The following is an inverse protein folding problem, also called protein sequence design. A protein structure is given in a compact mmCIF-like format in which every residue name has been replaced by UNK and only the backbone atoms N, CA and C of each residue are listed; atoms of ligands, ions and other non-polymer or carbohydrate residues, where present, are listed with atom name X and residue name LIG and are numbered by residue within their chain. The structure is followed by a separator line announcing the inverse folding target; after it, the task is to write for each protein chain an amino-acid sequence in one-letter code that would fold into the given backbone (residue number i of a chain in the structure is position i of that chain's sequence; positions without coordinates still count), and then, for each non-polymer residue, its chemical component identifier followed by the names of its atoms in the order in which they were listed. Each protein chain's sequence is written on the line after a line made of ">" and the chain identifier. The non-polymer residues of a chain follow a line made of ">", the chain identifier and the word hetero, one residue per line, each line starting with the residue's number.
data_IF_822795617076
#
_entry.id   IF_822795617076
#
_cell.length_a   1.000
_cell.length_b   1.000
_cell.length_c   1.000
_cell.angle_alpha   90.00
_cell.angle_beta   90.00
_cell.angle_gamma   90.00
#
_symmetry.space_group_name_H-M   'P 1'
#
loop_
_entity.id
_entity.type
_entity.pdbx_description
1 polymer ?
#
# COMPACT_ATOMS: atom_id res chain seq x y z
N UNK A 1 3.60 63.32 17.66
CA UNK A 1 3.73 62.30 18.76
C UNK A 1 2.28 61.92 18.47
N UNK A 2 1.59 61.17 18.64
CA UNK A 2 2.01 59.61 18.20
C UNK A 2 1.59 58.75 17.08
N UNK A 3 1.23 57.98 15.93
CA UNK A 3 0.49 56.88 15.33
C UNK A 3 -0.18 55.93 16.11
N UNK A 4 -1.31 55.54 16.28
CA UNK A 4 -1.44 54.03 15.96
C UNK A 4 -2.06 53.15 17.15
N UNK A 5 -3.82 53.07 16.97
CA UNK A 5 -4.55 51.89 17.86
C UNK A 5 -3.67 50.69 17.48
N UNK A 6 -3.11 50.06 17.90
CA UNK A 6 -3.43 48.26 17.98
C UNK A 6 -3.70 47.22 19.28
N UNK A 7 -4.66 46.36 18.70
CA UNK A 7 -4.91 45.14 19.71
C UNK A 7 -3.97 44.52 20.70
N UNK A 8 -4.01 44.24 22.09
CA UNK A 8 -3.54 42.79 22.48
C UNK A 8 -4.31 41.82 21.55
N UNK A 9 -3.63 41.39 20.63
CA UNK A 9 -3.61 40.03 20.13
C UNK A 9 -2.84 39.15 21.59
N UNK A 10 -3.71 38.52 22.47
CA UNK A 10 -3.06 37.25 22.73
C UNK A 10 -3.16 36.11 22.06
N UNK A 11 -2.24 35.26 21.64
CA UNK A 11 -2.37 34.15 20.64
C UNK A 11 -2.90 33.24 21.41
N UNK A 12 -4.39 33.92 21.27
CA UNK A 12 -5.24 32.61 21.06
C UNK A 12 -5.71 32.17 19.35
N UNK A 13 -4.92 31.22 19.19
CA UNK A 13 -4.94 30.37 18.44
C UNK A 13 -5.86 29.55 18.63
N UNK A 14 -7.05 29.58 18.73
CA UNK A 14 -8.38 28.40 18.45
C UNK A 14 -7.65 27.34 17.19
N UNK A 15 -7.17 26.65 18.11
CA UNK A 15 -7.22 25.23 17.30
C UNK A 15 -8.89 25.08 17.22
N UNK A 16 -9.29 24.50 16.13
CA UNK A 16 -10.70 24.72 15.68
C UNK A 16 -11.27 22.82 16.60
N UNK A 17 -12.38 23.04 17.25
CA UNK A 17 -12.89 21.93 18.32
C UNK A 17 -12.63 20.78 17.81
N UNK A 18 -13.06 20.73 16.22
CA UNK A 18 -12.43 19.34 15.20
C UNK A 18 -11.06 18.48 15.43
N UNK A 19 -10.30 19.93 14.88
CA UNK A 19 -8.64 19.04 15.37
C UNK A 19 -8.59 18.04 16.25
N UNK A 20 -8.88 18.98 17.70
CA UNK A 20 -8.72 18.44 18.78
C UNK A 20 -9.08 16.41 19.09
N UNK A 21 -10.33 16.92 18.88
CA UNK A 21 -11.34 15.19 18.48
C UNK A 21 -10.39 14.55 17.28
N UNK A 22 -10.20 14.84 16.31
CA UNK A 22 -9.12 14.15 15.57
C UNK A 22 -7.90 13.11 16.20
N UNK A 23 -7.25 14.68 16.77
CA UNK A 23 -6.22 13.83 17.23
C UNK A 23 -6.36 13.57 18.36
N UNK A 24 -7.40 13.21 19.30
CA UNK A 24 -7.57 12.14 20.73
C UNK A 24 -8.42 10.58 19.67
N UNK A 25 -8.94 11.06 18.55
CA UNK A 25 -8.84 9.39 18.10
C UNK A 25 -7.93 8.99 17.83
N UNK A 26 -7.12 9.54 17.16
CA UNK A 26 -5.82 9.40 16.53
C UNK A 26 -4.89 8.65 17.76
N UNK A 27 -4.93 9.21 18.86
CA UNK A 27 -4.09 8.52 20.00
C UNK A 27 -4.64 7.67 20.55
N UNK A 28 -6.39 7.74 20.70
CA UNK A 28 -6.87 6.15 21.27
C UNK A 28 -6.32 4.96 20.02
N UNK A 29 -6.87 5.24 18.82
CA UNK A 29 -5.91 3.96 18.08
C UNK A 29 -5.00 3.57 18.47
N UNK A 30 -4.19 4.72 18.20
CA UNK A 30 -2.31 4.13 18.73
C UNK A 30 -2.28 3.77 20.08
N UNK A 31 -3.35 3.73 20.98
CA UNK A 31 -3.41 3.46 22.42
C UNK A 31 -3.47 1.84 22.67
N UNK A 32 -4.57 1.81 21.60
CA UNK A 32 -5.70 0.61 21.44
C UNK A 32 -4.97 -0.44 20.76
N UNK A 33 -3.55 -0.09 20.07
CA UNK A 33 -2.48 -0.86 19.70
C UNK A 33 -3.41 -1.44 18.09
N UNK A 34 -4.19 -0.95 17.53
CA UNK A 34 -4.55 -1.13 15.99
C UNK A 34 -3.33 -1.03 15.30
N UNK A 35 -2.90 -2.43 15.15
CA UNK A 35 -1.56 -2.09 14.30
C UNK A 35 -2.32 -2.55 12.90
N UNK A 36 -2.12 -1.55 11.59
CA UNK A 36 -2.41 -1.70 10.22
C UNK A 36 -2.10 -3.26 10.50
N UNK A 37 -2.59 -4.12 9.43
CA UNK A 37 -2.18 -5.37 9.58
C UNK A 37 -1.24 -5.23 8.42
N UNK A 38 -0.33 -6.47 8.91
CA UNK A 38 1.12 -6.48 8.39
C UNK A 38 0.60 -7.43 6.85
N UNK A 39 1.26 -6.28 5.72
CA UNK A 39 0.81 -6.92 4.53
C UNK A 39 1.94 -8.16 4.30
N UNK A 40 0.88 -9.52 3.71
CA UNK A 40 1.28 -10.32 3.75
C UNK A 40 2.23 -10.45 2.24
N UNK A 41 3.40 -11.36 2.60
CA UNK A 41 4.29 -11.58 1.62
C UNK A 41 4.11 -13.18 1.03
N UNK A 42 3.74 -13.68 0.00
CA UNK A 42 3.47 -14.79 -0.81
C UNK A 42 4.43 -15.15 -1.99
N UNK A 43 4.51 -16.00 -2.64
CA UNK A 43 4.81 -16.67 -2.98
C UNK A 43 4.37 -17.48 -4.63
N UNK A 44 4.45 -17.86 -5.45
CA UNK A 44 3.51 -18.26 -6.31
C UNK A 44 4.89 -19.39 -7.32
N UNK A 45 4.90 -20.35 -7.49
CA UNK A 45 5.58 -21.12 -8.28
C UNK A 45 4.92 -21.79 -9.50
N UNK A 46 5.78 -21.09 -10.68
CA UNK A 46 5.18 -21.35 -11.98
C UNK A 46 5.50 -22.47 -12.76
N UNK A 47 6.20 -23.83 -12.27
CA UNK A 47 7.10 -24.44 -12.66
C UNK A 47 6.29 -25.50 -14.30
N UNK A 48 5.00 -25.55 -13.80
CA UNK A 48 4.29 -25.85 -14.33
C UNK A 48 3.56 -25.14 -15.63
N UNK A 49 3.03 -24.11 -15.25
CA UNK A 49 2.13 -23.65 -15.80
C UNK A 49 3.34 -22.15 -16.71
N UNK A 50 4.87 -21.81 -16.56
CA UNK A 50 5.72 -20.94 -17.21
C UNK A 50 5.70 -21.41 -18.64
N UNK A 51 5.47 -22.08 -19.52
CA UNK A 51 5.67 -22.43 -20.78
C UNK A 51 3.82 -21.92 -20.89
N UNK A 52 2.96 -21.98 -20.21
CA UNK A 52 1.76 -21.63 -20.96
C UNK A 52 1.41 -20.46 -21.05
N UNK A 53 1.94 -19.78 -19.28
CA UNK A 53 2.08 -18.12 -19.27
C UNK A 53 2.70 -17.57 -20.73
N UNK A 54 4.62 -17.75 -20.67
CA UNK A 54 5.01 -17.55 -21.87
C UNK A 54 4.72 -17.18 -23.51
N UNK A 55 3.96 -18.83 -23.52
CA UNK A 55 2.93 -18.48 -24.98
C UNK A 55 1.82 -18.05 -24.89
N UNK A 56 1.29 -17.32 -24.36
CA UNK A 56 -0.02 -16.97 -23.70
C UNK A 56 0.43 -15.58 -24.15
N UNK A 57 1.47 -14.78 -23.56
CA UNK A 57 1.75 -13.54 -23.57
C UNK A 57 2.34 -12.73 -24.78
N UNK A 58 3.39 -13.90 -25.62
CA UNK A 58 4.05 -14.46 -26.57
C UNK A 58 5.68 -13.46 -26.09
N UNK A 59 5.41 -13.69 -24.64
CA UNK A 59 6.85 -12.49 -24.77
C UNK A 59 7.38 -13.98 -23.50
N UNK A 60 9.02 -13.51 -22.98
CA UNK A 60 8.95 -13.86 -21.12
C UNK A 60 8.54 -12.97 -20.23
N UNK A 61 8.28 -14.15 -19.44
CA UNK A 61 7.71 -13.71 -17.69
C UNK A 61 8.47 -12.69 -17.36
N UNK A 62 9.84 -12.39 -17.51
CA UNK A 62 10.90 -11.59 -17.30
C UNK A 62 10.34 -9.68 -17.73
N UNK A 63 9.99 -10.06 -19.18
CA UNK A 63 9.85 -8.99 -20.05
C UNK A 63 8.20 -8.25 -19.30
N UNK A 64 7.35 -8.94 -18.95
CA UNK A 64 6.06 -8.29 -17.82
C UNK A 64 6.45 -7.59 -17.26
N UNK A 65 5.56 -6.36 -16.87
CA UNK A 65 5.35 -5.58 -16.44
C UNK A 65 4.72 -5.68 -15.19
N UNK A 66 4.94 -5.19 -13.92
CA UNK A 66 4.06 -5.87 -12.53
C UNK A 66 2.23 -5.85 -12.96
N UNK A 67 1.57 -4.58 -13.73
CA UNK A 67 0.14 -5.06 -13.67
C UNK A 67 0.16 -6.44 -14.65
N UNK A 68 0.54 -6.94 -15.53
CA UNK A 68 0.76 -8.44 -16.23
C UNK A 68 0.81 -9.39 -15.10
N UNK A 69 1.58 -8.98 -14.71
CA UNK A 69 2.25 -10.45 -12.93
C UNK A 69 1.19 -10.51 -12.16
N UNK A 70 0.78 -8.93 -11.92
CA UNK A 70 -0.45 -8.74 -10.87
C UNK A 70 -1.76 -9.91 -11.48
N UNK A 71 -2.31 -9.75 -12.69
CA UNK A 71 -3.21 -10.28 -13.83
C UNK A 71 -3.25 -11.82 -13.29
N UNK A 72 -2.01 -12.24 -13.81
CA UNK A 72 -1.44 -13.66 -13.49
C UNK A 72 -1.62 -13.96 -12.03
N UNK A 73 -1.25 -13.27 -11.02
CA UNK A 73 -1.28 -13.89 -9.74
C UNK A 73 -3.23 -13.59 -9.43
N UNK A 74 -3.85 -13.06 -9.95
CA UNK A 74 -5.08 -12.84 -9.77
C UNK A 74 -6.08 -13.70 -10.31
N UNK A 75 -5.31 -14.09 -11.78
CA UNK A 75 -6.03 -15.50 -12.49
C UNK A 75 -5.84 -16.91 -11.66
N UNK A 76 -4.48 -17.01 -11.28
CA UNK A 76 -4.23 -18.39 -10.38
C UNK A 76 -4.48 -18.62 -9.02
N UNK A 77 -4.50 -17.53 -8.41
CA UNK A 77 -4.92 -17.09 -6.93
C UNK A 77 -5.83 -16.65 -6.09
N UNK A 78 -7.00 -15.62 -7.01
CA UNK A 78 -8.20 -15.09 -7.12
C UNK A 78 -7.33 -13.86 -6.50
N UNK A 79 -6.01 -13.50 -5.51
CA UNK A 79 -5.64 -12.33 -5.03
C UNK A 79 -5.63 -11.54 -5.79
N UNK A 80 -5.54 -9.82 -5.43
CA UNK A 80 -4.93 -9.09 -6.29
C UNK A 80 -3.78 -8.31 -5.50
N UNK A 81 -2.57 -8.78 -5.89
CA UNK A 81 -1.94 -8.01 -5.14
C UNK A 81 -1.16 -6.31 -5.34
N UNK A 82 -0.49 -5.43 -4.02
CA UNK A 82 0.06 -4.32 -4.05
C UNK A 82 1.14 -4.66 -4.53
N UNK A 83 2.03 -4.77 -4.45
CA UNK A 83 3.42 -5.35 -4.91
C UNK A 83 3.91 -6.69 -5.78
N UNK A 84 4.58 -7.23 -6.75
CA UNK A 84 4.22 -7.92 -7.61
C UNK A 84 6.05 -7.86 -8.31
N UNK A 85 6.30 -8.96 -8.30
CA UNK A 85 8.00 -9.33 -8.66
C UNK A 85 8.06 -10.46 -9.52
N UNK A 86 8.31 -10.85 -10.78
CA UNK A 86 8.84 -11.97 -11.21
C UNK A 86 10.59 -12.15 -10.75
N UNK A 87 10.62 -13.22 -10.39
CA UNK A 87 12.10 -14.14 -10.07
C UNK A 87 12.18 -14.93 -10.75
N UNK A 88 13.30 -14.81 -12.21
CA UNK A 88 13.48 -16.32 -12.68
C UNK A 88 14.14 -16.89 -12.06
N UNK A 89 15.51 -16.62 -11.15
CA UNK A 89 15.77 -17.35 -10.68
C UNK A 89 15.03 -18.77 -10.13
N UNK A 90 13.84 -18.62 -9.37
CA UNK A 90 13.19 -18.93 -8.64
C UNK A 90 11.98 -19.80 -9.59
N UNK A 91 11.80 -18.96 -10.73
CA UNK A 91 10.60 -19.37 -11.64
C UNK A 91 9.12 -18.96 -10.83
N UNK A 92 9.44 -17.71 -10.00
CA UNK A 92 8.25 -17.77 -9.35
C UNK A 92 7.77 -16.20 -9.32
N UNK A 93 6.42 -16.06 -8.77
CA UNK A 93 6.58 -14.32 -8.75
C UNK A 93 6.32 -14.18 -6.96
N UNK A 94 6.92 -13.36 -6.70
CA UNK A 94 6.75 -13.26 -5.38
C UNK A 94 5.50 -11.93 -5.16
N UNK A 95 5.14 -11.76 -4.41
CA UNK A 95 3.67 -11.05 -3.82
C UNK A 95 3.57 -10.08 -2.87
N UNK A 96 2.93 -9.10 -3.00
CA UNK A 96 2.24 -8.93 -1.48
C UNK A 96 0.92 -8.38 -1.16
N UNK A 97 0.39 -8.38 -0.99
CA UNK A 97 -1.44 -8.61 -0.49
C UNK A 97 -1.05 -7.90 1.03
N UNK A 98 -1.99 -6.55 0.67
CA UNK A 98 -2.79 -5.87 2.15
C UNK A 98 -3.78 -6.73 2.67
N UNK A 99 -3.85 -6.86 3.71
CA UNK A 99 -4.84 -7.68 4.63
C UNK A 99 -5.80 -6.52 5.10
N UNK A 100 -6.24 -5.94 4.74
CA UNK A 100 -7.23 -4.89 5.72
C UNK A 100 -8.34 -5.61 5.90
#
# INVERSE_FOLDING_TARGET
>A
MLFGNESRRGSDEKLMPEEDEYWERVRERMEMGETEPEPEEKILSLDEELGDLEKEYGCKLEELGEPDLGEIVYRLRGEYPDEVKYEPGWLSIFYRINVA
#
